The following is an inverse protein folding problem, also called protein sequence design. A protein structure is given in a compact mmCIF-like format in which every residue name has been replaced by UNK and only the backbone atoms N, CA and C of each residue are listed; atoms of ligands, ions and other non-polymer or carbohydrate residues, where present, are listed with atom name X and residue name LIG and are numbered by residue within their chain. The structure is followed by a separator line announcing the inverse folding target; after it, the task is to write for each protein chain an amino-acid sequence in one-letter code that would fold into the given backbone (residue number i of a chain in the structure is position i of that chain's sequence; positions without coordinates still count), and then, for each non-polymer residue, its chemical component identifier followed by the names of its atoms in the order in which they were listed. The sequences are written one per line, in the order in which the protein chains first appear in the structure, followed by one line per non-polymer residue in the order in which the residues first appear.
data_IF_227198268427
#
_entry.id   IF_227198268427
#
_cell.length_a   1.000
_cell.length_b   1.000
_cell.length_c   1.000
_cell.angle_alpha   90.00
_cell.angle_beta   90.00
_cell.angle_gamma   90.00
#
_symmetry.space_group_name_H-M   'P 1'
#
loop_
_entity.id
_entity.type
_entity.pdbx_description
1 polymer ?
#
# COMPACT_ATOMS: atom_id res chain seq x y z
N UNK A 1 -7.22 10.87 49.73
CA UNK A 1 -8.21 11.41 49.54
C UNK A 1 -7.89 11.39 48.01
N UNK A 2 -8.77 11.00 46.91
CA UNK A 2 -8.92 10.77 45.85
C UNK A 2 -10.05 11.20 44.98
N UNK A 3 -9.27 12.09 44.42
CA UNK A 3 -11.38 12.64 43.45
C UNK A 3 -11.51 11.68 42.27
N UNK A 4 -12.94 11.97 42.56
CA UNK A 4 -13.70 11.03 41.31
C UNK A 4 -15.02 11.42 40.93
N UNK A 5 -15.73 10.41 40.23
CA UNK A 5 -16.91 10.89 39.56
C UNK A 5 -17.79 9.26 39.83
N UNK A 6 -19.40 9.62 40.07
CA UNK A 6 -19.90 7.98 40.13
C UNK A 6 -20.95 8.70 39.23
N UNK A 7 -21.03 7.62 38.37
CA UNK A 7 -22.00 7.74 37.30
C UNK A 7 -22.65 6.51 37.76
N UNK A 8 -24.30 7.23 37.51
CA UNK A 8 -25.22 6.06 37.38
C UNK A 8 -25.48 4.79 36.39
N UNK A 9 -26.71 3.97 36.26
CA UNK A 9 -26.42 2.54 35.53
C UNK A 9 -27.25 3.46 34.33
N UNK A 10 -28.00 4.15 34.02
CA UNK A 10 -28.85 5.12 32.96
C UNK A 10 -28.14 6.15 32.67
N UNK A 11 -26.84 6.57 33.11
CA UNK A 11 -26.40 7.55 31.77
C UNK A 11 -26.57 9.09 32.15
N UNK A 12 -27.04 9.41 32.98
CA UNK A 12 -27.75 10.96 33.23
C UNK A 12 -27.43 11.77 34.39
N UNK A 13 -26.73 10.90 35.20
CA UNK A 13 -26.05 11.46 36.66
C UNK A 13 -25.41 11.39 37.06
N UNK A 14 -24.37 12.19 37.17
CA UNK A 14 -22.65 12.12 37.61
C UNK A 14 -22.45 13.01 38.89
N UNK A 15 -22.29 12.28 39.62
CA UNK A 15 -22.16 12.69 41.55
C UNK A 15 -20.46 13.25 41.79
N UNK A 16 -20.01 14.24 41.74
CA UNK A 16 -18.60 14.59 42.60
C UNK A 16 -18.51 13.67 44.23
N UNK A 17 -17.30 13.05 43.92
CA UNK A 17 -16.95 12.08 45.40
C UNK A 17 -15.66 11.92 45.42
N UNK A 18 -15.18 12.53 46.53
CA UNK A 18 -13.68 11.82 47.00
C UNK A 18 -14.01 10.34 47.65
N UNK A 19 -12.50 9.59 46.93
CA UNK A 19 -12.72 8.00 47.30
C UNK A 19 -11.53 8.27 48.37
N UNK A 20 -11.16 7.17 49.39
CA UNK A 20 -10.09 6.89 50.29
C UNK A 20 -9.87 5.59 49.99
N UNK A 21 -8.60 5.05 50.36
CA UNK A 21 -8.77 3.45 51.03
C UNK A 21 -8.37 3.35 52.35
N UNK A 22 -9.38 3.02 53.36
CA UNK A 22 -9.07 2.69 54.41
C UNK A 22 -9.07 1.47 55.31
N UNK A 23 -8.13 1.12 55.83
CA UNK A 23 -8.16 -0.29 56.11
C UNK A 23 -8.32 -1.50 55.20
N UNK A 24 -7.65 -1.09 54.13
CA UNK A 24 -8.01 -1.78 53.03
C UNK A 24 -9.38 -2.24 52.63
N UNK A 25 -10.06 -0.83 52.52
CA UNK A 25 -11.55 -0.88 52.04
C UNK A 25 -11.64 0.37 51.28
N UNK A 26 -12.64 0.66 49.99
CA UNK A 26 -12.85 1.44 49.10
C UNK A 26 -13.80 2.06 49.69
N UNK A 27 -13.39 3.46 50.46
CA UNK A 27 -14.35 4.30 51.02
C UNK A 27 -15.06 5.70 50.32
N UNK A 28 -16.09 5.55 49.70
CA UNK A 28 -16.75 6.65 48.93
C UNK A 28 -17.33 7.98 50.05
N UNK A 29 -16.98 9.32 49.08
CA UNK A 29 -18.20 10.31 50.17
C UNK A 29 -18.02 11.14 48.90
N UNK A 30 -19.65 11.84 49.27
CA UNK A 30 -19.86 12.41 48.18
C UNK A 30 -19.31 14.30 48.72
N UNK A 31 -18.82 14.91 47.44
CA UNK A 31 -18.38 16.50 47.48
C UNK A 31 -19.12 17.31 48.21
N UNK A 32 -20.31 17.15 48.07
CA UNK A 32 -21.83 18.45 48.48
C UNK A 32 -22.98 17.82 48.98
N UNK A 33 -23.79 18.39 49.88
CA UNK A 33 -24.84 17.61 50.26
C UNK A 33 -25.89 18.65 49.57
N UNK A 34 -25.62 19.51 49.04
CA UNK A 34 -26.96 20.53 48.23
C UNK A 34 -27.52 20.38 46.69
N UNK A 35 -27.52 19.49 46.19
CA UNK A 35 -27.61 18.80 44.90
C UNK A 35 -28.03 17.45 45.14
N UNK A 36 -28.48 16.39 45.85
CA UNK A 36 -30.06 15.41 45.69
C UNK A 36 -30.84 16.41 45.43
N UNK A 37 -31.30 16.28 44.03
CA UNK A 37 -32.58 16.07 43.66
C UNK A 37 -33.42 15.00 43.94
N UNK A 38 -34.71 15.36 44.74
CA UNK A 38 -35.00 14.48 45.35
C UNK A 38 -35.94 13.95 44.35
N UNK A 39 -36.15 12.36 44.72
CA UNK A 39 -36.94 11.48 43.89
C UNK A 39 -36.59 10.03 44.26
N UNK A 40 -37.78 9.89 45.55
CA UNK A 40 -37.84 8.33 45.93
C UNK A 40 -37.04 7.05 45.93
N UNK A 41 -37.34 7.16 47.87
CA UNK A 41 -38.18 5.72 48.49
C UNK A 41 -36.61 4.58 48.36
N UNK A 42 -36.70 4.38 49.85
CA UNK A 42 -36.77 3.40 50.61
C UNK A 42 -35.74 2.63 51.67
N UNK A 43 -36.05 2.17 52.56
CA UNK A 43 -35.41 1.50 54.04
C UNK A 43 -35.19 -0.09 53.64
N UNK A 44 -34.36 -0.49 54.60
CA UNK A 44 -33.88 -1.74 55.24
C UNK A 44 -34.58 -2.78 55.92
N UNK A 45 -34.77 -4.20 55.28
CA UNK A 45 -35.16 -5.69 55.84
C UNK A 45 -33.82 -6.17 56.29
N UNK A 46 -34.18 -7.09 57.19
CA UNK A 46 -33.19 -8.50 57.40
C UNK A 46 -32.47 -9.13 56.44
N UNK A 47 -32.71 -9.34 55.52
CA UNK A 47 -32.05 -10.21 54.65
C UNK A 47 -30.95 -9.30 53.70
N UNK A 48 -30.15 -8.64 53.64
CA UNK A 48 -28.84 -8.67 53.17
C UNK A 48 -28.65 -8.49 51.50
N UNK A 49 -29.37 -7.57 50.96
CA UNK A 49 -29.67 -7.29 49.64
C UNK A 49 -29.33 -5.82 49.88
N UNK A 50 -29.08 -5.04 48.94
CA UNK A 50 -28.62 -4.27 49.01
C UNK A 50 -29.42 -2.95 48.29
N UNK A 51 -30.41 -2.35 48.40
CA UNK A 51 -31.55 -1.24 47.93
C UNK A 51 -31.34 -0.63 48.62
N UNK A 52 -31.68 1.20 48.35
CA UNK A 52 -31.83 2.27 48.14
C UNK A 52 -31.97 2.95 49.86
N UNK A 53 -31.20 4.01 49.92
CA UNK A 53 -31.77 4.28 51.52
C UNK A 53 -31.92 6.08 50.77
N UNK A 54 -32.87 6.53 51.51
CA UNK A 54 -33.22 8.00 51.00
C UNK A 54 -33.24 9.13 51.99
N UNK A 55 -31.85 10.25 51.54
CA UNK A 55 -31.16 10.82 52.43
C UNK A 55 -32.70 11.94 52.91
N UNK A 56 -32.86 11.86 54.54
CA UNK A 56 -32.93 13.05 55.35
C UNK A 56 -32.47 13.75 55.01
N UNK A 57 -33.03 15.49 54.82
CA UNK A 57 -32.03 16.40 55.02
C UNK A 57 -31.63 16.66 56.39
N UNK A 58 -30.46 16.90 56.51
CA UNK A 58 -28.91 17.65 57.30
C UNK A 58 -28.29 16.35 58.35
N UNK A 59 -28.21 14.89 57.95
CA UNK A 59 -27.00 14.16 57.92
C UNK A 59 -26.55 13.41 57.43
N UNK A 60 -25.76 13.74 57.66
CA UNK A 60 -24.10 13.51 56.56
C UNK A 60 -24.95 11.87 55.91
N UNK A 61 -24.31 11.95 55.07
CA UNK A 61 -24.97 10.57 53.71
C UNK A 61 -23.54 9.86 54.54
N UNK A 62 -23.67 8.16 54.77
CA UNK A 62 -22.85 7.37 55.18
C UNK A 62 -21.81 6.75 54.01
N UNK A 63 -20.48 6.89 54.18
CA UNK A 63 -19.57 6.89 53.42
C UNK A 63 -19.79 5.44 52.68
N UNK A 64 -19.88 5.38 51.00
CA UNK A 64 -20.53 3.26 50.53
C UNK A 64 -18.98 3.14 50.91
N UNK A 65 -18.76 2.04 51.00
CA UNK A 65 -17.71 0.83 51.56
C UNK A 65 -17.65 -0.24 50.92
N UNK A 66 -17.08 -0.72 50.09
CA UNK A 66 -16.56 -1.73 49.31
C UNK A 66 -15.08 -2.32 49.05
N UNK A 67 -15.08 -3.99 49.15
CA UNK A 67 -14.17 -4.54 49.44
C UNK A 67 -13.49 -5.03 47.93
N UNK A 68 -12.32 -5.02 47.95
CA UNK A 68 -11.63 -5.21 46.83
C UNK A 68 -12.14 -6.28 45.90
N UNK A 69 -12.75 -7.73 46.09
CA UNK A 69 -13.20 -8.60 45.51
C UNK A 69 -14.82 -8.32 45.28
N UNK A 70 -15.40 -6.98 45.59
CA UNK A 70 -16.66 -6.79 45.49
C UNK A 70 -16.85 -5.79 44.02
N UNK A 71 -15.69 -5.00 43.75
CA UNK A 71 -14.93 -4.19 42.48
C UNK A 71 -14.44 -5.03 41.63
N UNK A 72 -15.20 -4.64 40.31
CA UNK A 72 -14.21 -4.81 39.07
C UNK A 72 -13.74 -3.56 38.19
N UNK A 73 -12.41 -3.49 38.60
CA UNK A 73 -11.64 -2.49 37.46
C UNK A 73 -11.41 -2.80 36.64
N UNK A 74 -10.87 -1.97 35.49
CA UNK A 74 -10.49 -2.49 34.21
C UNK A 74 -9.01 -2.52 33.98
N UNK A 75 -8.20 -3.05 33.42
CA UNK A 75 -6.84 -2.66 33.60
C UNK A 75 -6.62 -1.48 33.30
N UNK A 76 -5.09 -1.03 33.77
CA UNK A 76 -4.73 0.48 34.49
C UNK A 76 -4.32 0.66 32.70
N UNK A 77 -4.34 2.09 31.81
CA UNK A 77 -3.80 2.32 30.78
C UNK A 77 -3.30 3.82 30.74
N UNK A 78 -2.23 3.97 30.96
CA UNK A 78 -1.37 5.29 31.28
C UNK A 78 -1.43 5.93 32.27
N UNK A 79 -2.06 6.90 32.36
CA UNK A 79 -2.23 8.14 33.32
C UNK A 79 -3.47 8.43 33.25
N UNK A 80 -5.19 7.68 32.16
CA UNK A 80 -6.23 7.37 32.01
C UNK A 80 -6.52 7.68 33.52
N UNK A 81 -8.03 8.12 33.66
CA UNK A 81 -8.51 7.78 35.05
C UNK A 81 -8.94 6.56 35.03
N UNK A 82 -8.89 5.79 36.56
CA UNK A 82 -9.33 4.40 36.32
C UNK A 82 -10.75 4.22 36.69
N UNK A 83 -11.34 3.53 35.83
CA UNK A 83 -13.09 2.66 35.84
C UNK A 83 -12.75 1.71 36.37
N UNK A 84 -13.89 1.83 37.88
CA UNK A 84 -14.30 1.11 38.58
C UNK A 84 -15.74 1.14 38.26
N UNK A 85 -16.35 -0.62 38.30
CA UNK A 85 -17.51 -0.81 37.93
C UNK A 85 -17.95 -1.62 39.41
N UNK A 86 -19.01 -1.05 40.24
CA UNK A 86 -18.97 -1.62 41.46
C UNK A 86 -20.61 -2.58 41.22
N UNK A 87 -20.59 -3.16 42.43
CA UNK A 87 -21.87 -4.04 42.57
C UNK A 87 -23.31 -4.20 42.18
N UNK A 88 -23.72 -2.93 41.49
CA UNK A 88 -24.93 -2.15 41.03
C UNK A 88 -24.73 -1.32 39.85
N UNK A 89 -23.97 -2.18 39.07
CA UNK A 89 -23.47 -1.71 37.87
C UNK A 89 -23.34 0.15 37.67
N UNK A 90 -22.74 0.65 38.54
CA UNK A 90 -22.45 1.83 38.82
C UNK A 90 -21.08 2.02 38.18
N UNK A 91 -20.63 3.34 37.37
CA UNK A 91 -19.29 3.40 36.99
C UNK A 91 -18.30 4.47 38.14
N UNK A 92 -17.78 4.18 38.53
CA UNK A 92 -16.95 5.13 39.66
C UNK A 92 -15.82 5.50 38.65
N UNK A 93 -15.45 6.51 38.30
CA UNK A 93 -14.31 7.03 37.70
C UNK A 93 -13.30 7.78 38.52
N UNK A 94 -12.16 6.98 38.86
CA UNK A 94 -11.63 8.21 39.46
C UNK A 94 -9.88 8.84 39.03
N UNK A 95 -9.48 9.72 39.71
CA UNK A 95 -8.27 10.56 39.23
C UNK A 95 -7.00 9.54 39.08
N UNK A 96 -6.30 9.64 38.87
CA UNK A 96 -5.01 8.84 38.51
C UNK A 96 -4.53 8.75 40.40
N UNK A 97 -3.97 7.55 40.92
CA UNK A 97 -3.98 7.71 42.38
C UNK A 97 -2.98 6.70 42.07
N UNK A 98 -1.44 6.63 42.51
CA UNK A 98 -0.98 5.11 42.89
C UNK A 98 -1.14 4.42 44.30
N UNK A 99 -2.03 4.92 44.93
CA UNK A 99 -2.48 4.34 46.26
C UNK A 99 -4.10 3.40 45.90
N UNK A 100 -4.38 3.88 45.06
CA UNK A 100 -5.73 3.37 44.24
C UNK A 100 -5.31 1.70 43.63
N UNK A 101 -4.29 2.12 42.92
CA UNK A 101 -3.87 1.40 41.79
C UNK A 101 -3.05 -0.14 42.41
N UNK A 102 -2.55 0.31 43.44
CA UNK A 102 -1.88 -1.04 44.57
C UNK A 102 -2.94 -1.24 45.08
N UNK A 103 -3.91 -0.81 45.58
CA UNK A 103 -5.21 -1.61 46.08
C UNK A 103 -6.01 -2.51 45.15
N UNK A 104 -6.25 -2.12 43.70
CA UNK A 104 -6.52 -2.88 42.97
C UNK A 104 -5.60 -3.69 42.49
N UNK A 105 -4.77 -3.28 41.73
CA UNK A 105 -3.62 -4.57 41.13
C UNK A 105 -2.68 -5.01 41.75
N UNK A 106 -3.11 -4.44 43.41
CA UNK A 106 -1.54 -5.37 44.12
C UNK A 106 -0.20 -5.03 43.52
N UNK A 107 -0.21 -4.05 42.87
CA UNK A 107 1.20 -3.24 42.29
C UNK A 107 1.73 -4.04 40.88
N UNK A 108 0.94 -5.16 40.81
CA UNK A 108 0.85 -5.89 39.37
C UNK A 108 0.31 -5.67 38.21
N UNK A 109 0.82 -4.07 37.98
CA UNK A 109 0.39 -3.47 36.44
C UNK A 109 0.59 -4.68 35.32
N UNK A 110 -0.33 -4.72 34.91
CA UNK A 110 -0.45 -5.75 33.17
C UNK A 110 1.07 -5.37 32.55
N UNK A 111 1.35 -6.67 32.09
CA UNK A 111 2.49 -6.64 31.07
C UNK A 111 3.13 -5.56 30.01
N UNK A 112 1.52 -5.62 29.73
CA UNK A 112 1.65 -4.46 28.75
C UNK A 112 1.83 -2.97 29.10
N UNK A 113 1.28 -2.16 30.23
CA UNK A 113 1.90 -1.51 31.08
C UNK A 113 3.04 -1.09 31.98
N UNK A 114 3.98 -2.34 32.18
CA UNK A 114 5.48 -2.56 32.36
C UNK A 114 6.12 -1.82 31.16
N UNK A 115 5.39 -2.11 30.03
CA UNK A 115 5.55 -1.95 28.36
C UNK A 115 6.06 -0.88 28.12
N UNK A 116 4.85 -0.17 28.87
CA UNK A 116 4.30 1.47 28.41
C UNK A 116 5.44 2.50 29.52
N UNK A 117 5.81 2.30 30.52
CA UNK A 117 6.59 2.83 31.48
C UNK A 117 7.71 2.64 31.10
N UNK A 118 8.48 1.94 30.22
CA UNK A 118 10.20 1.60 29.72
C UNK A 118 10.31 2.49 28.55
N UNK A 119 10.61 3.36 28.75
CA UNK A 119 11.39 4.44 27.63
C UNK A 119 11.77 4.18 26.68
N UNK A 120 12.59 3.12 26.62
CA UNK A 120 12.92 2.14 25.12
C UNK A 120 12.68 1.40 24.87
N UNK A 121 11.38 0.61 24.74
CA UNK A 121 10.24 0.33 24.51
C UNK A 121 9.83 0.66 23.27
N UNK A 122 9.10 2.42 24.02
CA UNK A 122 8.45 3.12 23.05
C UNK A 122 8.97 3.81 22.27
N UNK A 123 10.38 4.28 22.09
CA UNK A 123 11.34 4.61 21.40
C UNK A 123 12.02 3.26 20.27
N UNK A 124 12.11 2.27 20.49
CA UNK A 124 12.09 1.41 20.20
C UNK A 124 10.77 0.83 18.89
N UNK A 125 9.64 0.86 19.68
CA UNK A 125 8.49 0.32 18.62
C UNK A 125 8.45 1.80 17.46
N UNK A 126 8.81 3.17 18.27
CA UNK A 126 8.49 4.23 17.05
C UNK A 126 9.34 4.12 16.25
N UNK A 127 10.31 3.47 15.83
CA UNK A 127 11.53 2.89 14.93
C UNK A 127 10.87 2.27 14.28
N UNK A 128 10.95 1.11 15.37
CA UNK A 128 10.67 -0.95 14.48
C UNK A 128 9.87 -0.93 13.26
N UNK A 129 8.69 -0.25 13.84
CA UNK A 129 7.34 -0.17 13.25
C UNK A 129 7.64 0.04 11.48
N UNK A 130 7.97 1.77 11.38
CA UNK A 130 8.50 2.27 10.00
C UNK A 130 9.60 1.38 9.50
N UNK A 131 10.50 0.76 10.00
CA UNK A 131 11.62 0.00 9.41
C UNK A 131 10.58 -1.68 8.80
N UNK A 132 9.95 -1.67 9.79
CA UNK A 132 9.46 -3.38 9.20
C UNK A 132 8.31 -3.03 8.14
N UNK A 133 7.81 -1.82 8.36
CA UNK A 133 6.99 -1.43 7.35
C UNK A 133 7.78 -1.08 5.91
N UNK A 134 8.69 -0.18 5.86
CA UNK A 134 9.79 -0.09 4.58
C UNK A 134 10.36 -1.43 4.13
N UNK A 135 10.77 -2.39 4.79
CA UNK A 135 11.35 -4.34 4.67
C UNK A 135 10.15 -4.59 3.94
N UNK A 136 8.89 -4.54 4.59
CA UNK A 136 7.71 -5.33 4.00
C UNK A 136 7.09 -4.24 2.49
N UNK A 137 7.34 -3.53 2.50
CA UNK A 137 6.54 -2.74 1.04
C UNK A 137 7.73 -2.19 0.47
N UNK A 138 8.86 -2.08 0.70
CA UNK A 138 10.25 -1.92 -0.41
C UNK A 138 10.94 -2.68 -0.73
N UNK A 139 11.14 -3.84 -0.41
CA UNK A 139 11.75 -5.10 -0.03
C UNK A 139 10.89 -6.52 -0.68
N UNK A 140 9.94 -7.10 0.69
CA UNK A 140 9.16 -7.95 0.53
C UNK A 140 8.28 -8.15 -0.20
N UNK A 141 7.70 -7.08 -1.04
CA UNK A 141 6.81 -6.75 -2.02
C UNK A 141 7.26 -6.64 -3.27
N UNK A 142 8.41 -6.34 -3.65
CA UNK A 142 8.78 -6.20 -5.07
C UNK A 142 9.51 -7.45 -5.07
N UNK A 143 9.99 -8.40 -4.17
CA UNK A 143 10.30 -9.41 -4.32
C UNK A 143 9.58 -10.46 -4.69
N UNK A 144 7.96 -10.72 -3.73
CA UNK A 144 6.67 -11.45 -4.09
C UNK A 144 5.97 -11.07 -4.97
N UNK A 145 6.44 -9.97 -6.06
CA UNK A 145 5.80 -9.66 -7.35
C UNK A 145 6.72 -10.78 -8.36
N UNK A 146 7.73 -10.60 -8.46
CA UNK A 146 8.46 -11.13 -9.54
C UNK A 146 7.95 -12.86 -8.84
N UNK A 147 8.26 -13.32 -7.63
CA UNK A 147 7.76 -15.12 -7.90
C UNK A 147 6.32 -14.90 -8.24
N UNK A 148 5.74 -14.32 -8.56
CA UNK A 148 4.09 -14.39 -8.69
C UNK A 148 4.72 -14.26 -10.21
N UNK A 149 4.71 -12.83 -10.92
CA UNK A 149 4.75 -13.08 -11.93
C UNK A 149 5.46 -13.97 -12.80
N UNK A 150 6.42 -14.88 -12.35
CA UNK A 150 6.95 -15.96 -13.12
C UNK A 150 6.36 -17.00 -12.86
N UNK A 151 5.28 -17.00 -12.16
CA UNK A 151 4.05 -18.47 -11.76
C UNK A 151 2.76 -17.91 -12.54
N UNK A 152 2.81 -17.01 -13.51
CA UNK A 152 1.12 -16.79 -13.86
C UNK A 152 1.52 -17.87 -15.59
N UNK A 153 0.33 -18.47 -15.36
CA UNK A 153 -0.13 -19.16 -16.77
C UNK A 153 -0.28 -18.27 -17.93
N UNK A 154 0.07 -18.45 -18.83
CA UNK A 154 0.27 -18.35 -20.32
C UNK A 154 -0.70 -17.66 -20.77
N UNK A 155 -2.06 -18.27 -20.37
CA UNK A 155 -3.51 -18.46 -20.56
C UNK A 155 -4.18 -17.25 -20.17
N UNK A 156 -3.53 -16.41 -18.89
CA UNK A 156 -3.86 -15.93 -18.33
C UNK A 156 -3.08 -14.56 -18.84
N UNK A 157 -1.91 -14.45 -19.08
CA UNK A 157 -1.23 -13.59 -19.86
C UNK A 157 -1.80 -13.40 -20.95
N UNK A 158 -2.39 -14.58 -21.91
CA UNK A 158 -2.56 -13.90 -23.13
C UNK A 158 -4.29 -13.18 -22.84
N UNK A 159 -5.01 -13.72 -21.97
CA UNK A 159 -6.29 -12.95 -21.86
C UNK A 159 -6.13 -11.57 -21.46
N UNK A 160 -5.29 -11.29 -20.48
CA UNK A 160 -4.49 -9.84 -19.85
C UNK A 160 -4.47 -9.23 -21.09
N UNK A 161 -3.49 -9.68 -22.13
CA UNK A 161 -2.67 -8.90 -23.07
C UNK A 161 -4.38 -8.88 -24.66
N UNK A 162 -4.78 -9.87 -24.87
CA UNK A 162 -6.01 -9.66 -25.55
C UNK A 162 -7.05 -8.43 -25.14
N UNK A 163 -7.42 -8.21 -24.08
CA UNK A 163 -8.53 -7.40 -23.21
C UNK A 163 -7.57 -6.31 -23.31
N UNK A 164 -6.52 -5.88 -22.85
CA UNK A 164 -5.80 -4.54 -22.88
C UNK A 164 -5.62 -3.95 -24.42
N UNK A 165 -4.82 -4.96 -25.30
CA UNK A 165 -5.19 -4.28 -26.80
C UNK A 165 -6.38 -4.02 -27.29
N UNK A 166 -7.31 -4.97 -27.17
CA UNK A 166 -8.56 -4.61 -27.68
C UNK A 166 -9.04 -2.95 -26.77
N UNK A 167 -9.08 -2.56 -25.90
CA UNK A 167 -8.87 -1.93 -24.74
C UNK A 167 -8.44 -0.10 -26.05
N UNK A 168 -6.93 -0.47 -25.72
CA UNK A 168 -6.48 0.45 -26.68
C UNK A 168 -7.28 0.51 -27.93
N UNK A 169 -7.27 -0.23 -28.90
CA UNK A 169 -7.57 -0.69 -30.20
C UNK A 169 -9.08 0.50 -29.97
N UNK A 170 -10.07 0.49 -28.80
CA UNK A 170 -11.25 1.48 -28.51
C UNK A 170 -10.96 2.69 -28.50
N UNK A 171 -9.83 3.22 -27.75
CA UNK A 171 -9.82 4.33 -27.18
C UNK A 171 -8.32 5.29 -27.66
N UNK A 172 -7.59 4.31 -28.21
CA UNK A 172 -6.37 5.22 -28.53
C UNK A 172 -5.62 4.99 -29.82
N UNK A 173 -5.70 3.46 -30.23
CA UNK A 173 -4.99 2.69 -31.27
C UNK A 173 -5.78 2.74 -32.36
N UNK A 174 -5.41 3.00 -33.76
CA UNK A 174 -5.91 2.92 -35.19
C UNK A 174 -4.98 2.26 -36.32
N UNK A 175 -5.69 1.25 -36.99
CA UNK A 175 -4.85 0.79 -38.06
C UNK A 175 -3.80 1.25 -38.76
N UNK A 176 -2.42 0.43 -38.76
CA UNK A 176 -1.45 1.42 -39.34
C UNK A 176 -1.82 2.30 -40.79
N UNK A 177 -1.04 3.38 -41.12
CA UNK A 177 -1.15 4.32 -42.03
C UNK A 177 -0.02 3.56 -42.82
N UNK A 178 1.45 2.89 -42.23
CA UNK A 178 2.36 3.13 -43.07
C UNK A 178 2.47 2.04 -44.23
N UNK A 179 3.20 2.60 -45.49
CA UNK A 179 3.13 1.71 -46.85
C UNK A 179 3.39 0.26 -46.35
N UNK A 180 2.50 -0.51 -47.20
CA UNK A 180 2.43 -2.07 -47.07
C UNK A 180 4.10 -2.63 -47.55
N UNK A 181 4.95 -2.33 -48.45
CA UNK A 181 5.76 -2.55 -48.49
C UNK A 181 7.04 -2.18 -47.21
N UNK A 182 6.72 -0.87 -46.95
CA UNK A 182 7.59 -0.59 -46.02
C UNK A 182 7.09 -1.56 -44.77
N UNK A 183 6.20 -1.82 -44.28
CA UNK A 183 5.71 -2.74 -43.29
C UNK A 183 6.33 -4.08 -43.32
N UNK A 184 6.32 -4.77 -44.53
CA UNK A 184 6.33 -5.76 -45.16
C UNK A 184 8.03 -5.93 -44.94
N UNK A 185 8.84 -4.97 -45.48
CA UNK A 185 10.43 -4.93 -45.10
C UNK A 185 11.25 -4.55 -43.31
N UNK A 186 10.21 -4.17 -42.74
CA UNK A 186 10.39 -3.45 -41.39
C UNK A 186 9.85 -5.20 -40.63
N UNK A 187 8.84 -5.89 -40.81
CA UNK A 187 8.54 -6.87 -40.55
C UNK A 187 9.93 -8.04 -41.05
N UNK A 188 10.48 -8.19 -42.17
CA UNK A 188 11.30 -8.78 -42.45
C UNK A 188 12.46 -8.89 -41.35
N UNK A 189 12.93 -7.37 -40.71
CA UNK A 189 13.77 -7.44 -40.40
C UNK A 189 13.61 -8.26 -38.52
N UNK A 190 12.63 -7.66 -38.12
CA UNK A 190 11.88 -8.04 -36.57
C UNK A 190 11.55 -9.40 -37.08
N UNK A 191 11.45 -10.53 -37.75
CA UNK A 191 11.62 -11.97 -37.78
C UNK A 191 13.01 -12.33 -37.58
N UNK A 192 13.72 -11.72 -38.15
CA UNK A 192 15.37 -12.10 -38.19
C UNK A 192 15.95 -11.89 -36.96
N UNK A 193 15.94 -10.68 -36.30
CA UNK A 193 16.08 -10.27 -35.06
C UNK A 193 14.93 -11.60 -33.97
N UNK A 194 14.19 -11.57 -34.09
CA UNK A 194 13.20 -12.93 -33.60
C UNK A 194 13.58 -14.01 -32.96
N UNK A 195 14.24 -14.33 -34.86
CA UNK A 195 14.94 -16.08 -34.94
C UNK A 195 16.41 -16.10 -34.58
N UNK A 196 16.82 -14.66 -34.04
CA UNK A 196 18.23 -15.04 -33.43
C UNK A 196 18.42 -14.42 -32.16
N UNK A 197 17.35 -14.10 -31.17
CA UNK A 197 17.29 -13.65 -29.65
C UNK A 197 16.49 -14.68 -29.26
N UNK A 198 15.82 -15.58 -29.76
CA UNK A 198 14.73 -16.16 -28.86
C UNK A 198 15.65 -17.61 -28.73
N UNK A 199 15.44 -17.85 -27.32
CA UNK A 199 15.75 -19.06 -26.60
C UNK A 199 14.83 -20.23 -27.23
N UNK A 200 15.20 -21.46 -27.40
CA UNK A 200 13.48 -22.65 -27.36
C UNK A 200 12.84 -22.62 -26.70
N UNK A 201 11.51 -22.32 -26.67
CA UNK A 201 10.20 -21.79 -26.04
C UNK A 201 9.95 -20.67 -25.71
N UNK A 202 10.75 -19.84 -26.37
CA UNK A 202 10.28 -18.33 -26.28
C UNK A 202 10.00 -17.56 -27.46
N UNK A 203 10.41 -18.45 -28.86
CA UNK A 203 10.66 -18.00 -29.95
C UNK A 203 8.73 -18.14 -30.41
N UNK A 204 7.98 -18.81 -29.65
CA UNK A 204 6.43 -18.68 -30.81
C UNK A 204 5.78 -17.31 -29.83
N UNK A 205 6.19 -16.44 -29.00
CA UNK A 205 5.09 -15.94 -28.42
C UNK A 205 5.51 -14.08 -28.98
N UNK A 206 6.47 -13.78 -29.75
CA UNK A 206 6.70 -12.61 -29.92
C UNK A 206 5.77 -12.71 -31.45
N UNK A 207 5.05 -11.06 -31.48
CA UNK A 207 4.50 -10.83 -32.50
C UNK A 207 4.37 -9.32 -32.13
N UNK A 208 5.07 -9.09 -33.53
CA UNK A 208 5.03 -6.87 -33.83
C UNK A 208 3.84 -6.96 -34.52
N UNK A 209 2.87 -5.63 -34.13
CA UNK A 209 2.05 -4.73 -34.76
C UNK A 209 2.11 -3.66 -34.86
N UNK A 210 1.58 -3.06 -35.85
CA UNK A 210 2.10 -1.65 -36.28
C UNK A 210 0.61 -0.76 -36.39
N UNK A 211 0.65 0.15 -35.48
CA UNK A 211 -0.56 1.13 -34.92
C UNK A 211 -0.52 2.36 -35.46
N UNK A 212 -1.06 2.89 -35.97
CA UNK A 212 -1.49 4.49 -35.64
C UNK A 212 -1.94 5.47 -34.46
N UNK A 213 -2.05 6.14 -34.31
CA UNK A 213 -2.33 7.24 -32.76
C UNK A 213 -2.04 8.50 -32.83
N UNK A 214 -3.24 9.38 -32.89
CA UNK A 214 -2.90 10.99 -32.61
C UNK A 214 -2.87 10.84 -31.15
N UNK A 215 -2.93 9.84 -30.30
CA UNK A 215 -2.78 10.31 -28.83
C UNK A 215 -1.58 10.46 -27.97
N UNK A 216 -0.76 9.30 -28.71
CA UNK A 216 0.15 8.66 -28.10
C UNK A 216 1.56 9.22 -28.31
N UNK A 217 1.76 8.93 -30.15
CA UNK A 217 2.35 9.87 -30.76
C UNK A 217 4.13 8.81 -30.64
N UNK A 218 5.14 9.19 -31.11
CA UNK A 218 6.42 7.97 -30.91
C UNK A 218 6.52 7.44 -30.09
N UNK A 219 6.09 5.85 -29.96
CA UNK A 219 6.09 4.84 -29.05
C UNK A 219 6.48 3.57 -29.07
N UNK A 220 6.31 2.38 -28.16
CA UNK A 220 6.71 1.41 -28.61
C UNK A 220 5.67 0.36 -27.46
N UNK A 221 5.28 -0.66 -27.20
CA UNK A 221 5.13 -1.30 -25.93
C UNK A 221 5.16 -2.63 -26.09
N UNK A 222 5.48 -3.85 -25.19
CA UNK A 222 4.90 -4.95 -24.80
C UNK A 222 3.85 -4.91 -24.23
N UNK A 223 2.92 -6.46 -24.82
CA UNK A 223 2.14 -6.92 -23.80
C UNK A 223 2.64 -8.10 -23.21
N UNK A 224 1.97 -8.95 -21.92
CA UNK A 224 2.48 -9.98 -21.35
C UNK A 224 2.13 -11.03 -22.37
N UNK A 225 1.44 -11.04 -23.33
CA UNK A 225 1.79 -12.66 -23.76
C UNK A 225 2.76 -12.55 -25.51
N UNK A 226 3.68 -11.75 -25.05
CA UNK A 226 4.96 -11.21 -26.15
C UNK A 226 4.09 -10.51 -27.53
N UNK A 227 2.80 -9.79 -27.30
CA UNK A 227 2.58 -9.29 -28.28
C UNK A 227 3.07 -7.62 -27.95
N UNK A 228 3.82 -7.45 -29.22
CA UNK A 228 4.69 -5.44 -29.08
C UNK A 228 3.83 -5.14 -29.90
N UNK A 229 3.71 -3.84 -29.90
CA UNK A 229 3.17 -2.65 -30.93
C UNK A 229 4.26 -1.60 -31.32
N UNK A 230 4.11 -1.23 -32.45
CA UNK A 230 5.04 0.08 -32.56
C UNK A 230 4.23 0.74 -33.38
N UNK A 231 4.08 2.14 -32.45
CA UNK A 231 3.99 3.31 -33.34
C UNK A 231 4.10 3.76 -34.46
N UNK A 232 3.06 4.06 -35.62
CA UNK A 232 3.77 4.61 -37.02
C UNK A 232 4.46 5.92 -36.83
N UNK A 233 4.31 6.67 -35.59
CA UNK A 233 5.06 8.00 -35.60
C UNK A 233 6.24 7.96 -34.80
N UNK A 234 6.45 6.59 -34.36
CA UNK A 234 7.78 5.72 -33.79
C UNK A 234 8.95 5.96 -35.49
N UNK A 235 8.07 4.94 -36.00
CA UNK A 235 9.12 4.47 -37.47
C UNK A 235 9.44 5.86 -38.43
N UNK A 236 8.51 6.77 -38.35
CA UNK A 236 8.30 8.18 -38.80
C UNK A 236 9.90 8.71 -37.96
N UNK A 237 9.97 8.89 -36.44
CA UNK A 237 10.69 9.83 -36.29
C UNK A 237 12.07 9.46 -36.14
N UNK A 238 12.31 8.05 -36.36
CA UNK A 238 13.62 7.09 -36.94
C UNK A 238 13.85 6.75 -37.97
N UNK A 239 13.28 7.69 -39.13
CA UNK A 239 13.19 7.40 -40.31
C UNK A 239 13.13 6.17 -41.05
N UNK A 240 12.65 5.70 -40.77
CA UNK A 240 12.51 3.92 -41.16
C UNK A 240 13.61 3.06 -40.52
N UNK A 241 14.91 3.60 -39.97
CA UNK A 241 15.76 3.11 -39.64
C UNK A 241 15.83 1.76 -39.01
N UNK A 242 16.02 0.21 -39.46
CA UNK A 242 15.76 -1.23 -39.27
C UNK A 242 16.70 -0.81 -38.33
N UNK A 243 18.08 -0.62 -38.31
CA UNK A 243 18.88 -0.72 -36.86
C UNK A 243 18.12 -0.13 -35.51
N UNK A 244 17.70 1.06 -35.70
CA UNK A 244 17.29 1.75 -34.50
C UNK A 244 15.96 1.12 -33.94
N UNK A 245 15.41 0.97 -34.98
CA UNK A 245 13.99 -0.17 -34.87
C UNK A 245 13.87 -1.39 -34.16
N UNK A 246 15.00 -2.25 -34.20
CA UNK A 246 15.67 -3.34 -34.09
C UNK A 246 16.42 -3.24 -32.41
N UNK A 247 16.50 -2.18 -32.02
CA UNK A 247 17.42 -1.56 -30.91
C UNK A 247 15.99 -1.62 -29.63
N UNK A 248 15.03 -0.74 -30.23
CA UNK A 248 13.75 -1.41 -29.55
C UNK A 248 13.07 -2.15 -29.41
N UNK A 249 13.29 -2.48 -30.52
CA UNK A 249 12.14 -4.43 -30.25
C UNK A 249 12.99 -5.33 -29.28
N UNK A 250 14.80 -5.20 -28.75
CA UNK A 250 15.02 -5.86 -27.92
C UNK A 250 14.88 -5.34 -26.45
N UNK A 251 14.73 -3.81 -26.27
CA UNK A 251 14.21 -3.70 -25.32
C UNK A 251 12.80 -3.77 -25.14
N UNK A 252 12.23 -3.84 -25.90
CA UNK A 252 10.45 -4.85 -25.68
C UNK A 252 10.48 -6.01 -25.05
N UNK A 253 11.24 -6.79 -25.53
CA UNK A 253 11.74 -8.20 -26.14
C UNK A 253 12.28 -8.69 -24.06
N UNK A 254 12.91 -7.38 -24.05
CA UNK A 254 13.14 -7.36 -22.31
C UNK A 254 12.04 -7.20 -21.63
N UNK A 255 11.46 -6.42 -21.68
CA UNK A 255 9.98 -6.55 -20.92
C UNK A 255 9.29 -7.99 -20.98
N UNK A 256 9.17 -8.65 -21.61
CA UNK A 256 8.73 -9.87 -22.08
C UNK A 256 9.61 -11.00 -21.15
N UNK A 257 10.68 -10.79 -21.53
CA UNK A 257 11.48 -11.67 -21.10
C UNK A 257 12.01 -11.77 -19.45
N UNK A 258 11.55 -10.34 -19.08
CA UNK A 258 11.50 -10.53 -17.32
C UNK A 258 10.00 -10.75 -16.88
N UNK A 259 8.96 -10.50 -17.52
CA UNK A 259 7.36 -10.55 -17.35
C UNK A 259 7.31 -8.87 -16.75
N UNK A 260 8.00 -8.08 -17.02
CA UNK A 260 7.89 -6.90 -16.35
C UNK A 260 6.91 -6.27 -15.82
N UNK A 261 5.62 -6.31 -17.23
CA UNK A 261 4.08 -5.79 -17.09
C UNK A 261 3.49 -6.77 -15.91
N UNK A 262 3.85 -7.80 -16.12
CA UNK A 262 3.04 -8.78 -14.99
C UNK A 262 3.55 -8.75 -13.38
N UNK A 263 4.69 -8.30 -13.21
CA UNK A 263 5.28 -7.57 -12.04
C UNK A 263 4.42 -6.69 -11.64
N UNK A 264 4.78 -5.75 -12.60
CA UNK A 264 3.85 -3.96 -12.43
C UNK A 264 2.71 -4.36 -12.12
N UNK A 265 1.74 -5.43 -12.41
CA UNK A 265 0.26 -5.68 -12.14
C UNK A 265 0.33 -6.33 -10.23
N UNK A 266 0.90 -7.46 -10.47
CA UNK A 266 1.16 -8.21 -8.99
C UNK A 266 1.97 -6.74 -7.82
N UNK A 267 2.48 -5.87 -8.19
CA UNK A 267 3.36 -4.89 -7.81
C UNK A 267 1.65 -4.02 -6.94
N UNK A 268 1.53 -3.17 -8.05
CA UNK A 268 -0.32 -2.61 -8.15
C UNK A 268 -1.46 -3.97 -7.01
N UNK A 269 -1.67 -4.68 -7.34
CA UNK A 269 -2.19 -5.65 -6.91
C UNK A 269 -1.95 -5.72 -4.91
N UNK A 270 -1.12 -5.77 -4.76
CA UNK A 270 -0.36 -5.88 -3.71
C UNK A 270 -0.34 -4.69 -2.52
N UNK A 271 0.15 -3.63 -3.37
CA UNK A 271 -0.08 -2.30 -2.68
C UNK A 271 -1.41 -1.81 -2.84
N UNK A 272 -2.42 -1.83 -3.64
CA UNK A 272 -3.21 -2.12 -2.72
C UNK A 272 -4.49 -2.62 -2.28
N UNK A 273 -3.84 -4.10 -1.88
CA UNK A 273 -4.80 -5.27 -0.85
C UNK A 273 -3.77 -4.53 0.39
N UNK A 274 -2.36 -3.84 0.62
CA UNK A 274 -2.08 -3.91 1.87
C UNK A 274 -3.03 -1.92 2.33
N UNK A 275 -3.02 -1.56 1.46
CA UNK A 275 -3.87 -0.24 1.60
C UNK A 275 -5.41 -0.58 1.94
N UNK A 276 -6.30 -1.66 1.28
CA UNK A 276 -7.33 -2.07 2.08
C UNK A 276 -7.49 -2.54 3.08
N UNK A 277 -6.26 -3.69 3.72
CA UNK A 277 -6.09 -4.11 4.67
C UNK A 277 -5.76 -2.95 5.99
N UNK A 278 -4.87 -1.94 5.91
CA UNK A 278 -5.32 -0.76 6.79
C UNK A 278 -5.65 -0.09 7.05
N UNK A 279 -6.39 0.48 6.14
CA UNK A 279 -7.73 1.67 5.61
C UNK A 279 -9.16 0.95 6.13
N UNK A 280 -9.19 -0.05 5.87
CA UNK A 280 -10.82 -0.94 5.95
C UNK A 280 -11.36 -1.02 4.72
N UNK A 281 -10.71 -0.18 3.62
CA UNK A 281 -11.56 0.32 2.42
C UNK A 281 -11.37 -1.39 1.33
N UNK A 282 -12.49 -1.65 0.79
CA UNK A 282 -12.50 -3.36 0.08
C UNK A 282 -12.92 -2.28 -1.21
N UNK A 283 -13.58 -1.27 -1.49
CA UNK A 283 -14.11 -0.93 -2.53
C UNK A 283 -13.42 -0.82 -3.69
N UNK A 284 -12.10 0.02 -3.39
CA UNK A 284 -11.06 0.36 -4.27
C UNK A 284 -9.78 -0.73 -4.96
N UNK A 285 -9.92 -2.20 -4.20
CA UNK A 285 -9.76 -3.02 -4.99
C UNK A 285 -9.66 -3.76 -5.86
N UNK A 286 -11.37 -3.98 -6.03
CA UNK A 286 -12.09 -4.62 -6.90
C UNK A 286 -12.26 -4.10 -8.11
N UNK A 287 -11.85 -2.31 -8.44
CA UNK A 287 -11.75 -1.32 -9.27
C UNK A 287 -10.55 -1.08 -10.16
N UNK A 288 -9.40 -1.13 -9.05
CA UNK A 288 -8.10 -1.70 -9.45
C UNK A 288 -8.05 -3.23 -10.52
N UNK A 289 -8.27 -3.89 -10.14
CA UNK A 289 -8.16 -5.21 -10.84
C UNK A 289 -8.95 -5.36 -12.72
N UNK A 290 -10.04 -4.32 -12.34
CA UNK A 290 -10.70 -4.44 -13.72
C UNK A 290 -10.09 -3.23 -14.93
N UNK A 291 -9.05 -2.39 -13.99
CA UNK A 291 -8.32 -1.28 -14.87
C UNK A 291 -7.09 -1.85 -15.26
N UNK A 292 -6.48 -3.11 -15.42
CA UNK A 292 -5.04 -3.76 -15.50
C UNK A 292 -4.88 -3.36 -16.68
N UNK A 293 -5.49 -3.39 -17.99
CA UNK A 293 -5.01 -3.26 -19.16
C UNK A 293 -4.79 -1.57 -19.54
N UNK A 294 -5.93 -0.49 -18.66
CA UNK A 294 -5.46 0.43 -19.14
C UNK A 294 -3.92 0.85 -18.02
N UNK A 295 -3.98 0.34 -17.30
CA UNK A 295 -3.27 0.84 -16.25
C UNK A 295 -1.59 -0.05 -16.77
N UNK A 296 -1.56 -0.70 -17.35
CA UNK A 296 -0.21 -1.30 -17.42
C UNK A 296 0.32 -0.64 -19.29
N UNK A 297 -0.32 -0.09 -20.01
CA UNK A 297 0.27 1.50 -20.71
C UNK A 297 1.01 2.74 -20.35
N UNK A 298 -0.54 2.88 -19.37
CA UNK A 298 0.28 4.38 -18.79
C UNK A 298 0.59 4.12 -17.56
N UNK A 299 1.20 2.91 -16.71
CA UNK A 299 1.82 2.98 -15.87
C UNK A 299 3.94 3.07 -16.05
N UNK A 300 4.20 3.40 -15.79
CA UNK A 300 5.76 3.91 -15.67
C UNK A 300 6.39 2.54 -15.41
N UNK A 301 7.39 1.79 -16.09
CA UNK A 301 8.00 0.65 -15.59
C UNK A 301 9.02 1.11 -14.39
N UNK A 302 9.55 0.80 -13.67
CA UNK A 302 10.51 0.94 -12.55
C UNK A 302 11.20 1.57 -13.07
N UNK A 303 12.86 2.48 -12.56
CA UNK A 303 13.89 2.64 -13.13
C UNK A 303 14.89 0.97 -13.24
N UNK A 304 14.50 0.04 -12.58
CA UNK A 304 14.86 -1.39 -12.59
C UNK A 304 14.82 -2.15 -13.67
N UNK A 305 13.50 -1.87 -13.84
CA UNK A 305 12.94 -2.68 -14.98
C UNK A 305 13.43 -2.12 -16.23
N UNK A 306 13.42 -0.84 -16.47
CA UNK A 306 14.20 -0.15 -17.27
C UNK A 306 15.59 -0.42 -17.84
N UNK A 307 16.49 -0.77 -16.52
CA UNK A 307 17.62 -0.92 -16.47
C UNK A 307 18.19 -2.65 -16.90
N UNK A 308 16.79 -3.40 -16.18
CA UNK A 308 16.86 -4.37 -16.80
C UNK A 308 16.69 -4.83 -18.31
N UNK A 309 16.01 -4.32 -18.82
CA UNK A 309 15.66 -3.96 -20.36
C UNK A 309 16.66 -3.85 -21.38
N UNK A 310 17.26 -2.78 -21.15
CA UNK A 310 18.12 -2.17 -21.67
C UNK A 310 19.47 -2.69 -21.36
N UNK A 311 19.77 -3.22 -20.39
CA UNK A 311 20.79 -4.54 -20.49
C UNK A 311 21.12 -5.50 -21.47
N UNK A 312 19.35 -6.19 -21.77
CA UNK A 312 18.73 -7.15 -22.25
C UNK A 312 19.29 -6.61 -23.57
N UNK A 313 18.49 -5.95 -24.21
CA UNK A 313 19.16 -5.17 -25.35
C UNK A 313 20.43 -4.86 -25.99
N UNK A 314 20.74 -4.59 -25.22
CA UNK A 314 22.26 -4.34 -25.31
C UNK A 314 23.43 -5.42 -25.77
N UNK A 315 23.03 -6.26 -24.59
CA UNK A 315 23.59 -7.57 -24.55
C UNK A 315 23.26 -8.23 -25.61
N UNK A 316 22.09 -8.11 -26.01
CA UNK A 316 21.78 -9.02 -27.75
C UNK A 316 21.83 -8.25 -28.85
N UNK A 317 22.19 -7.08 -28.78
CA UNK A 317 22.75 -6.15 -29.90
C UNK A 317 24.24 -6.39 -30.29
N UNK A 318 25.10 -6.59 -28.98
CA UNK A 318 26.25 -7.49 -29.21
C UNK A 318 26.68 -8.26 -29.59
N UNK A 319 25.40 -10.10 -29.17
CA UNK A 319 25.61 -10.80 -29.70
C UNK A 319 25.14 -10.82 -31.10
N UNK A 320 24.23 -10.34 -31.74
CA UNK A 320 24.36 -10.00 -33.45
C UNK A 320 25.46 -9.24 -33.73
N UNK A 321 26.36 -8.54 -33.21
CA UNK A 321 27.23 -8.38 -33.94
C UNK A 321 27.03 -6.86 -34.40
N UNK A 322 25.71 -6.10 -33.98
CA UNK A 322 25.04 -5.18 -33.77
C UNK A 322 25.70 -3.76 -32.71
N UNK A 323 25.70 -2.69 -33.12
CA UNK A 323 26.27 -1.38 -32.45
C UNK A 323 25.30 -0.97 -31.39
N UNK A 324 26.00 -1.09 -29.95
CA UNK A 324 24.31 -0.48 -28.97
C UNK A 324 24.27 0.77 -28.78
N UNK A 325 25.81 1.80 -29.62
CA UNK A 325 25.07 3.19 -30.17
C UNK A 325 24.08 2.76 -30.96
N UNK A 326 23.29 2.41 -31.85
CA UNK A 326 21.99 2.48 -32.36
C UNK A 326 20.92 2.51 -30.90
N UNK A 327 21.01 1.80 -30.00
CA UNK A 327 19.78 1.74 -29.08
C UNK A 327 20.31 3.29 -28.01
N UNK A 328 21.69 4.01 -28.26
CA UNK A 328 21.54 5.41 -27.78
C UNK A 328 21.21 6.46 -28.35
N UNK A 329 21.07 6.30 -29.53
CA UNK A 329 20.55 7.27 -30.72
C UNK A 329 19.04 7.34 -30.45
N UNK A 330 18.35 6.02 -30.86
CA UNK A 330 16.58 5.64 -30.46
C UNK A 330 16.27 6.70 -29.15
N UNK A 331 17.14 6.68 -28.44
CA UNK A 331 16.97 6.93 -26.46
C UNK A 331 16.86 8.61 -27.05
N UNK A 332 17.77 9.06 -27.91
CA UNK A 332 17.93 10.36 -27.88
C UNK A 332 17.15 11.43 -28.61
N UNK A 333 16.89 10.50 -29.77
CA UNK A 333 15.68 11.00 -30.74
C UNK A 333 14.20 11.04 -29.79
N UNK A 334 13.92 10.23 -29.45
CA UNK A 334 12.58 10.23 -28.38
C UNK A 334 12.78 10.91 -27.00
N UNK A 335 13.98 11.39 -26.71
CA UNK A 335 14.56 12.27 -25.52
C UNK A 335 13.75 13.78 -26.60
N UNK A 336 14.72 13.87 -27.53
CA UNK A 336 14.47 15.23 -27.92
C UNK A 336 13.04 15.31 -28.55
N UNK A 337 12.08 14.90 -28.95
CA UNK A 337 11.16 14.96 -29.33
C UNK A 337 10.41 15.30 -28.00
N UNK A 338 10.64 14.77 -27.06
CA UNK A 338 9.46 14.71 -25.51
C UNK A 338 10.04 16.56 -25.05
N UNK A 339 11.41 16.96 -25.14
CA UNK A 339 11.62 18.04 -24.87
C UNK A 339 11.11 19.33 -25.75
N UNK A 340 10.50 18.94 -27.02
CA UNK A 340 10.21 19.70 -27.31
C UNK A 340 8.83 20.12 -27.46
N UNK A 341 7.79 18.80 -27.21
CA UNK A 341 6.17 18.56 -27.52
C UNK A 341 5.60 19.22 -25.97
N UNK A 342 6.68 18.67 -24.76
CA UNK A 342 6.21 18.77 -23.32
C UNK A 342 6.65 17.63 -22.91
N UNK A 343 6.31 17.03 -21.23
CA UNK A 343 6.02 15.79 -21.33
C UNK A 343 5.18 14.90 -21.32
N UNK A 344 4.27 15.52 -22.03
CA UNK A 344 3.37 14.40 -22.66
C UNK A 344 3.58 13.95 -23.87
N UNK A 345 4.58 13.43 -24.04
CA UNK A 345 4.96 12.49 -25.34
C UNK A 345 4.66 10.51 -25.03
N UNK A 346 4.26 9.61 -25.37
CA UNK A 346 3.94 8.71 -24.66
C UNK A 346 5.18 7.47 -24.20
N UNK A 347 6.11 7.57 -25.07
CA UNK A 347 7.40 6.97 -24.96
C UNK A 347 7.57 7.27 -23.52
N UNK A 348 7.65 8.13 -22.78
CA UNK A 348 8.46 8.34 -21.56
C UNK A 348 7.12 8.67 -20.82
N UNK A 349 6.25 8.20 -20.99
CA UNK A 349 5.33 8.18 -20.12
C UNK A 349 4.91 6.97 -19.77
N UNK A 350 5.55 5.73 -20.60
CA UNK A 350 5.60 4.15 -19.94
C UNK A 350 6.96 3.90 -19.96
N UNK A 351 8.10 4.72 -20.27
CA UNK A 351 9.40 4.36 -19.99
C UNK A 351 10.19 5.47 -19.33
N UNK A 352 10.56 5.94 -18.32
CA UNK A 352 11.18 7.45 -17.86
C UNK A 352 12.29 6.86 -18.49
N UNK A 353 13.23 7.75 -19.67
CA UNK A 353 14.30 8.05 -19.91
C UNK A 353 15.27 8.76 -19.08
N UNK A 354 16.50 7.93 -18.81
CA UNK A 354 17.38 9.32 -18.14
C UNK A 354 18.33 9.42 -18.50
N UNK A 355 19.49 10.47 -18.76
CA UNK A 355 20.67 10.47 -19.01
C UNK A 355 21.75 9.39 -18.60
N UNK A 356 21.40 8.60 -17.81
CA UNK A 356 22.57 7.91 -17.63
C UNK A 356 22.54 6.28 -18.26
N UNK A 357 21.22 6.29 -18.62
CA UNK A 357 20.84 5.11 -19.59
C UNK A 357 21.07 4.73 -21.03
N UNK A 358 21.13 6.45 -21.53
CA UNK A 358 21.85 7.03 -22.88
C UNK A 358 22.97 6.92 -22.71
N UNK A 359 24.25 7.64 -21.79
CA UNK A 359 25.64 7.17 -21.21
C UNK A 359 25.99 5.96 -21.39
N UNK A 360 24.97 4.87 -20.92
CA UNK A 360 25.03 3.25 -20.33
C UNK A 360 25.35 3.11 -21.88
N UNK A 361 24.19 3.11 -22.72
CA UNK A 361 24.00 2.31 -24.21
C UNK A 361 25.12 2.56 -25.01
N UNK A 362 25.49 4.10 -24.84
CA UNK A 362 26.81 4.43 -25.43
C UNK A 362 28.24 3.89 -25.21
N UNK A 363 28.25 3.62 -23.74
CA UNK A 363 29.36 2.72 -23.05
C UNK A 363 29.64 1.79 -23.62
N UNK A 364 28.56 1.03 -23.56
CA UNK A 364 28.72 -0.17 -24.50
C UNK A 364 28.75 -0.44 -25.53
N UNK A 365 28.58 0.76 -26.63
CA UNK A 365 29.46 0.80 -27.78
C UNK A 365 30.73 0.44 -27.75
N UNK A 366 31.88 1.29 -26.78
CA UNK A 366 33.06 1.59 -26.96
C UNK A 366 33.47 0.20 -26.07
N UNK A 367 33.03 -0.48 -25.63
CA UNK A 367 33.45 -1.19 -24.54
C UNK A 367 33.56 -3.05 -25.06
N UNK A 368 34.23 -3.16 -25.94
CA UNK A 368 34.06 -4.71 -26.71
C UNK A 368 35.41 -5.28 -26.34
#
# INVERSE_FOLDING_TARGET
MIDGQLYQSEGSSVTPITASIEDNILVIRFKNEDQCVSDSGLGIDESNTVVNTSLVSGESAEPLRFQQSEVNAKSKLGNLPREITLPNDRLLVCAPSPLLNQWLDGGAGSRISQMETKKPWLVASVLLVPLLLYVIFVQGMPWAAVKFADQIPDSIKTLASQHTLSALDYSMLEPSTLPDLQREQLMMGFNAVVEQVSEPGFENNIRVHFRDSELIGPNAFALPDGTIVFTDDLVTLVDGNQALLDAILLHEIGHVAQNHSMQMVAESLFATLAISYFFGDLSGAIESFMGIGSSVVQNQYSQKHEWQADNFAISKLKLMHRDPADFAEVMRKLSMETDQQGAENSWFQSHPSTKARIENAESAAYND
#
